data_IF_709807258810
#
_entry.id   IF_709807258810
#
_cell.length_a   1.000
_cell.length_b   1.000
_cell.length_c   1.000
_cell.angle_alpha   90.00
_cell.angle_beta   90.00
_cell.angle_gamma   90.00
#
_symmetry.space_group_name_H-M   'P 1'
#
loop_
_entity.id
_entity.type
_entity.pdbx_description
1 polymer ?
#
# COMPACT_ATOMS: atom_id res chain seq x y z
N UNK A 1 10.39 -12.04 10.04
CA UNK A 1 11.43 -10.59 10.30
C UNK A 1 10.09 -9.28 8.99
N UNK A 2 10.01 -8.45 9.56
CA UNK A 2 8.65 -7.67 9.10
C UNK A 2 9.97 -6.08 8.79
N UNK A 3 10.12 -5.96 7.16
CA UNK A 3 10.39 -4.57 6.77
C UNK A 3 9.84 -3.60 6.58
N UNK A 4 8.14 -3.42 6.88
CA UNK A 4 7.00 -3.07 6.96
C UNK A 4 6.97 -1.70 8.48
N UNK A 5 6.86 -0.88 8.13
CA UNK A 5 6.20 0.17 9.42
C UNK A 5 5.14 0.46 9.38
N UNK A 6 4.36 0.70 10.59
CA UNK A 6 2.96 0.37 10.41
C UNK A 6 2.47 1.92 11.36
N UNK A 7 1.78 2.77 11.20
CA UNK A 7 1.57 3.93 12.12
C UNK A 7 0.10 4.62 11.80
N UNK A 8 -0.78 4.66 12.63
CA UNK A 8 -1.75 5.51 12.32
C UNK A 8 -2.65 4.30 11.50
N UNK A 9 -2.75 3.60 10.51
CA UNK A 9 -3.47 2.80 9.83
C UNK A 9 -2.68 2.95 8.25
N UNK A 10 -1.50 3.88 8.21
CA UNK A 10 -0.58 4.04 7.12
C UNK A 10 0.62 2.84 7.60
N UNK A 11 1.30 2.43 6.06
CA UNK A 11 2.01 1.17 6.08
C UNK A 11 3.34 1.48 5.47
N UNK A 12 4.72 0.97 5.42
CA UNK A 12 5.73 1.57 4.48
C UNK A 12 6.92 0.48 4.43
N UNK A 13 7.47 -0.21 3.77
CA UNK A 13 8.23 -0.96 3.34
C UNK A 13 9.53 -0.40 3.49
N UNK A 14 10.31 -0.43 4.00
CA UNK A 14 11.69 0.11 4.08
C UNK A 14 12.87 -0.46 3.54
N UNK A 15 13.56 -0.05 2.80
CA UNK A 15 14.47 -0.17 1.70
C UNK A 15 15.92 0.15 2.12
N UNK A 16 17.31 -0.15 1.82
CA UNK A 16 18.34 0.30 2.09
C UNK A 16 18.56 0.52 0.60
N UNK A 17 19.10 2.19 0.64
CA UNK A 17 19.70 2.65 -0.09
C UNK A 17 21.33 2.70 -0.42
N UNK A 18 22.19 1.92 -1.07
CA UNK A 18 23.62 1.66 -1.37
C UNK A 18 24.05 2.89 -2.01
N UNK A 19 23.20 3.75 -2.48
CA UNK A 19 24.46 4.72 -3.07
C UNK A 19 24.36 6.19 -1.86
N UNK A 20 23.14 6.20 -1.21
CA UNK A 20 23.45 7.21 -0.29
C UNK A 20 23.96 6.75 0.88
N UNK A 21 23.18 5.51 1.23
CA UNK A 21 23.48 4.64 2.71
C UNK A 21 22.84 4.59 3.78
N UNK A 22 21.74 5.25 3.42
CA UNK A 22 20.61 5.27 4.17
C UNK A 22 19.16 4.79 3.61
N UNK A 23 19.06 4.46 5.11
CA UNK A 23 17.30 3.34 4.61
C UNK A 23 16.18 4.93 4.83
N UNK A 24 15.51 4.00 3.40
CA UNK A 24 14.20 5.17 2.84
C UNK A 24 13.05 4.28 2.76
N UNK A 25 11.68 5.09 2.62
CA UNK A 25 10.41 4.01 2.73
C UNK A 25 9.30 5.25 2.36
N UNK A 26 8.81 4.70 1.43
CA UNK A 26 7.52 5.13 0.71
C UNK A 26 6.03 4.68 1.39
N UNK A 27 5.09 5.76 1.61
CA UNK A 27 3.53 5.51 2.44
C UNK A 27 3.23 4.76 1.19
N UNK A 28 2.27 3.51 1.67
CA UNK A 28 1.74 2.57 0.67
C UNK A 28 0.30 2.10 0.99
N UNK A 29 -0.69 1.99 -0.17
CA UNK A 29 -1.96 1.91 -0.32
C UNK A 29 -2.42 3.77 -0.26
N UNK A 30 -2.01 4.41 -0.73
CA UNK A 30 -2.12 5.83 -0.83
C UNK A 30 -1.70 6.52 -1.98
N UNK A 31 -3.05 7.48 -2.41
CA UNK A 31 -2.15 8.10 -4.02
C UNK A 31 -1.20 9.28 -3.25
N UNK A 32 -0.91 10.15 -2.49
CA UNK A 32 -0.36 11.23 -1.91
C UNK A 32 1.03 10.27 -1.69
N UNK A 33 2.09 10.79 -2.36
CA UNK A 33 3.23 10.59 -1.94
C UNK A 33 3.98 11.48 -0.49
N UNK A 34 4.45 10.35 0.50
CA UNK A 34 4.39 10.42 1.53
C UNK A 34 5.90 9.67 1.88
N UNK A 35 6.86 9.78 1.53
CA UNK A 35 8.51 9.75 1.50
C UNK A 35 9.04 10.06 2.90
N UNK A 36 9.91 9.13 3.36
CA UNK A 36 10.78 9.21 4.69
C UNK A 36 12.62 8.49 4.34
N UNK A 37 13.30 9.71 4.87
CA UNK A 37 14.77 8.50 4.96
C UNK A 37 14.94 8.67 6.35
N UNK A 38 16.14 7.96 6.61
CA UNK A 38 17.10 7.66 8.05
C UNK A 38 18.52 7.04 8.27
N UNK A 39 19.32 7.82 8.34
CA UNK A 39 20.19 6.94 8.72
C UNK A 39 20.69 5.71 10.00
N UNK A 40 19.60 5.60 10.58
CA UNK A 40 19.43 4.08 11.74
C UNK A 40 17.92 4.11 11.60
N UNK A 41 18.02 2.65 11.86
CA UNK A 41 16.61 2.15 12.26
C UNK A 41 15.70 2.90 12.93
N UNK A 42 16.23 3.63 13.87
CA UNK A 42 14.93 5.01 14.88
C UNK A 42 14.64 5.69 14.26
N UNK A 43 15.71 6.34 13.55
CA UNK A 43 15.67 7.58 12.36
C UNK A 43 14.64 7.15 11.51
N UNK A 44 14.85 6.45 10.66
CA UNK A 44 13.66 6.13 9.62
C UNK A 44 12.42 5.92 10.51
N UNK A 45 12.12 4.75 11.73
CA UNK A 45 11.24 5.04 11.82
C UNK A 45 10.08 6.06 12.91
N UNK A 46 11.63 6.98 13.11
CA UNK A 46 10.53 8.38 13.44
C UNK A 46 10.44 9.56 12.41
N UNK A 47 11.27 9.28 11.30
CA UNK A 47 10.66 10.05 10.24
C UNK A 47 9.85 9.60 9.12
N UNK A 48 9.38 8.40 9.56
CA UNK A 48 8.24 7.84 9.33
C UNK A 48 6.93 8.62 9.61
N UNK A 49 6.96 8.07 11.24
CA UNK A 49 6.10 9.02 11.98
C UNK A 49 5.65 10.19 11.82
N UNK A 50 6.77 11.26 11.74
CA UNK A 50 6.25 12.86 10.97
C UNK A 50 5.88 13.17 9.69
N UNK A 51 6.76 12.30 9.27
CA UNK A 51 5.84 12.24 7.69
C UNK A 51 4.44 12.14 7.62
N UNK A 52 4.09 10.76 8.36
CA UNK A 52 2.88 10.47 8.36
C UNK A 52 1.36 11.76 9.22
N UNK A 53 2.32 12.34 10.19
CA UNK A 53 1.67 13.17 11.24
C UNK A 53 1.76 14.79 10.18
N UNK A 54 2.35 14.71 9.43
CA UNK A 54 2.85 16.20 8.86
C UNK A 54 1.46 16.01 7.45
N UNK A 55 1.54 15.16 7.14
CA UNK A 55 0.31 14.61 6.07
C UNK A 55 -1.16 14.96 6.47
N UNK A 56 -1.18 14.39 7.83
CA UNK A 56 -2.55 14.55 8.84
C UNK A 56 -2.93 16.02 8.77
N UNK A 57 -1.78 16.48 9.97
CA UNK A 57 -2.09 18.11 9.63
C UNK A 57 -2.29 18.71 8.53
N UNK A 58 -1.75 18.47 7.39
CA UNK A 58 -1.74 19.17 6.32
C UNK A 58 -3.00 18.94 5.54
N UNK A 59 -3.93 17.75 5.69
CA UNK A 59 -5.03 17.34 4.87
C UNK A 59 -6.46 18.20 6.52
N UNK A 60 -6.21 18.19 7.51
CA UNK A 60 -6.96 18.76 8.36
C UNK A 60 -6.74 20.38 8.42
N UNK A 61 -5.44 21.04 7.44
CA UNK A 61 -5.85 22.32 7.76
C UNK A 61 -6.13 22.44 5.93
N UNK A 62 -5.71 22.07 5.26
CA UNK A 62 -6.80 21.65 3.72
C UNK A 62 -8.14 22.05 3.82
N UNK A 63 -8.96 21.19 4.81
CA UNK A 63 -10.19 20.65 5.10
C UNK A 63 -10.36 18.81 4.12
N UNK A 64 -9.18 18.62 3.95
CA UNK A 64 -9.27 17.16 2.99
C UNK A 64 -9.49 16.07 4.17
N UNK A 65 -9.94 15.20 3.26
CA UNK A 65 -10.16 13.94 3.75
C UNK A 65 -8.90 13.13 3.38
N UNK A 66 -8.87 12.66 4.44
CA UNK A 66 -6.76 12.01 4.30
C UNK A 66 -7.22 10.66 3.77
N UNK A 67 -6.31 10.15 2.66
CA UNK A 67 -6.55 8.97 2.18
C UNK A 67 -6.40 7.93 3.25
N UNK A 68 -7.08 6.82 2.87
CA UNK A 68 -7.27 5.55 3.78
C UNK A 68 -6.77 4.45 3.05
N UNK A 69 -5.34 3.99 3.39
CA UNK A 69 -4.61 3.19 3.47
C UNK A 69 -5.64 1.59 3.32
N UNK A 70 -5.57 0.74 2.40
CA UNK A 70 -5.75 -0.57 2.40
C UNK A 70 -7.52 -0.69 2.65
N UNK A 71 -8.29 0.61 2.01
CA UNK A 71 -9.84 0.25 2.05
C UNK A 71 -10.58 -0.73 1.28
N UNK A 72 -9.90 -1.68 0.84
CA UNK A 72 -10.78 -3.38 0.66
C UNK A 72 -10.98 -3.00 -1.10
N UNK A 73 -10.89 -2.14 -1.46
CA UNK A 73 -10.98 -1.84 -2.78
C UNK A 73 -9.84 -1.41 -3.84
N UNK A 74 -9.70 -2.68 -4.53
CA UNK A 74 -8.75 -3.09 -5.70
C UNK A 74 -8.74 -2.87 -6.94
N UNK A 75 -8.68 -2.09 -7.88
CA UNK A 75 -9.21 -1.48 -9.26
C UNK A 75 -7.93 -2.39 -10.02
N UNK A 76 -8.04 -3.52 -10.75
CA UNK A 76 -6.82 -3.70 -12.24
C UNK A 76 -7.37 -3.51 -13.29
N UNK A 77 -6.28 -3.19 -13.92
CA UNK A 77 -6.44 -3.48 -15.41
C UNK A 77 -5.73 -4.64 -16.13
N UNK A 78 -6.67 -6.03 -15.64
CA UNK A 78 -5.82 -7.47 -16.08
C UNK A 78 -5.96 -7.55 -17.93
N UNK A 79 -6.48 -6.61 -18.62
CA UNK A 79 -6.70 -6.77 -20.11
C UNK A 79 -7.81 -7.42 -20.59
N UNK A 80 -8.19 -7.60 -21.54
CA UNK A 80 -9.65 -8.26 -21.97
C UNK A 80 -9.43 -9.46 -22.19
N UNK A 81 -8.76 -10.36 -22.80
CA UNK A 81 -8.28 -11.87 -22.03
C UNK A 81 -8.14 -12.65 -21.15
N UNK A 82 -6.95 -12.05 -20.23
CA UNK A 82 -7.79 -12.30 -18.86
C UNK A 82 -8.50 -12.62 -17.98
N UNK A 83 -9.29 -11.09 -18.23
CA UNK A 83 -10.52 -10.91 -17.99
C UNK A 83 -11.77 -11.93 -18.51
N UNK A 84 -11.73 -11.90 -20.08
CA UNK A 84 -12.54 -12.91 -20.30
C UNK A 84 -12.10 -14.37 -19.72
N UNK A 85 -10.76 -14.90 -19.48
CA UNK A 85 -10.19 -16.08 -18.74
C UNK A 85 -11.14 -16.15 -17.41
N UNK A 86 -10.94 -15.43 -16.33
CA UNK A 86 -11.52 -15.04 -15.68
C UNK A 86 -12.93 -14.83 -14.86
N UNK A 87 -13.53 -14.51 -15.93
CA UNK A 87 -14.67 -14.32 -15.67
C UNK A 87 -15.49 -15.74 -16.50
N UNK A 88 -15.29 -16.59 -17.10
CA UNK A 88 -15.38 -17.66 -17.91
C UNK A 88 -15.16 -18.49 -16.54
N UNK A 89 -13.67 -18.90 -15.69
CA UNK A 89 -13.60 -20.08 -14.75
C UNK A 89 -13.87 -19.49 -13.44
N UNK A 90 -15.11 -18.45 -12.92
CA UNK A 90 -15.45 -17.98 -12.13
C UNK A 90 -17.00 -18.41 -12.19
N UNK A 91 -17.30 -18.11 -13.17
CA UNK A 91 -19.07 -18.99 -13.86
C UNK A 91 -19.17 -20.40 -13.62
N UNK A 92 -18.15 -20.90 -14.41
CA UNK A 92 -18.00 -22.52 -14.19
C UNK A 92 -18.27 -23.10 -12.32
N UNK A 93 -17.36 -21.99 -11.85
CA UNK A 93 -17.19 -22.39 -10.11
C UNK A 93 -18.40 -21.84 -9.55
N UNK A 94 -19.63 -21.54 -10.40
CA UNK A 94 -20.85 -20.49 -9.90
C UNK A 94 -20.88 -19.49 -8.75
N UNK A 95 -19.12 -18.80 -8.85
CA UNK A 95 -18.68 -17.88 -7.44
C UNK A 95 -18.89 -15.80 -8.83
N UNK A 96 -18.55 -15.49 -8.41
CA UNK A 96 -18.54 -13.82 -8.59
C UNK A 96 -16.88 -13.96 -9.33
N UNK A 97 -16.85 -12.61 -9.94
CA UNK A 97 -15.49 -12.64 -10.34
C UNK A 97 -14.40 -12.30 -9.05
N UNK A 98 -15.28 -11.05 -8.26
CA UNK A 98 -13.95 -10.92 -7.38
C UNK A 98 -13.84 -12.24 -6.28
N UNK A 99 -15.16 -12.69 -6.03
CA UNK A 99 -14.36 -13.81 -5.29
C UNK A 99 -13.30 -14.81 -6.09
N UNK A 100 -13.80 -15.25 -7.49
CA UNK A 100 -12.81 -15.78 -7.40
C UNK A 100 -11.38 -15.20 -8.06
N UNK A 101 -10.97 -13.92 -7.86
CA UNK A 101 -10.16 -12.72 -7.75
C UNK A 101 -9.07 -12.90 -6.16
N UNK A 102 -10.24 -12.41 -5.14
CA UNK A 102 -9.87 -12.70 -3.93
C UNK A 102 -9.38 -13.90 -3.41
N UNK A 103 -9.57 -14.88 -3.96
CA UNK A 103 -9.00 -16.52 -3.88
C UNK A 103 -7.61 -16.61 -4.50
N UNK A 104 -7.78 -16.23 -5.56
CA UNK A 104 -6.62 -16.58 -6.04
C UNK A 104 -5.10 -14.97 -5.80
N UNK A 105 -5.53 -13.96 -4.98
CA UNK A 105 -4.69 -13.46 -4.01
C UNK A 105 -4.45 -14.11 -3.13
N UNK A 106 -5.37 -14.76 -2.42
CA UNK A 106 -4.64 -14.91 -1.24
C UNK A 106 -4.24 -16.73 -0.67
N UNK A 107 -4.38 -17.10 -2.22
CA UNK A 107 -3.56 -18.59 -2.27
C UNK A 107 -2.06 -18.10 -3.21
N UNK A 108 -1.88 -16.67 -3.06
CA UNK A 108 -0.44 -16.57 -3.54
C UNK A 108 0.55 -15.89 -2.19
N UNK A 109 -0.60 -15.59 -1.62
CA UNK A 109 0.43 -14.69 -0.21
C UNK A 109 0.58 -15.79 0.98
#
# INVERSE_FOLDING_TARGET
MSNVLAYKGYFAPVEFDAEQHVLTGMVTGIRDAIVFEGSTAEEVEQCFHDAVDDYLEFCAEKGKEPERAFKGSFNVRTGSELHKQAALAAAKKGESLNKFVTEAIAAAL
#
